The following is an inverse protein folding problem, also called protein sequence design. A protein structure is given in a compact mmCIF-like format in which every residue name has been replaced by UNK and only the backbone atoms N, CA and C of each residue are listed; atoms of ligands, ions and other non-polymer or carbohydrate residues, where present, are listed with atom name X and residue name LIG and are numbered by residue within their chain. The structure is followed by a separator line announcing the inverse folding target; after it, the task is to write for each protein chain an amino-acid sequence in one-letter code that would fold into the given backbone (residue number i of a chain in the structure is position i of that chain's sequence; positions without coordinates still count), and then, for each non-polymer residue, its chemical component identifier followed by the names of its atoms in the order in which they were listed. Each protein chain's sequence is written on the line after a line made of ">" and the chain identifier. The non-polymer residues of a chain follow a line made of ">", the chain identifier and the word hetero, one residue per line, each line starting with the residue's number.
data_IF_795497310750
#
_entry.id   IF_795497310750
#
_cell.length_a   1.000
_cell.length_b   1.000
_cell.length_c   1.000
_cell.angle_alpha   90.00
_cell.angle_beta   90.00
_cell.angle_gamma   90.00
#
_symmetry.space_group_name_H-M   'P 1'
#
loop_
_entity.id
_entity.type
_entity.pdbx_description
1 polymer ?
#
# COMPACT_ATOMS: atom_id res chain seq x y z
N UNK A 1 6.13 -9.19 -3.97
CA UNK A 1 5.16 -9.84 -2.65
C UNK A 1 4.22 -10.17 -2.91
N UNK A 2 3.29 -11.06 -2.65
CA UNK A 2 2.19 -11.15 -2.76
C UNK A 2 0.72 -10.72 -1.29
N UNK A 3 -0.02 -10.52 -1.32
CA UNK A 3 -0.92 -10.34 -0.05
C UNK A 3 -0.68 -10.67 0.97
N UNK A 4 -0.78 -12.06 0.72
CA UNK A 4 -0.08 -13.03 2.32
C UNK A 4 1.27 -12.57 2.95
N UNK A 5 2.24 -12.59 2.07
CA UNK A 5 3.86 -11.51 2.50
C UNK A 5 3.35 -10.28 2.92
N UNK A 6 2.64 -9.30 2.17
CA UNK A 6 2.74 -8.57 2.65
C UNK A 6 1.74 -7.96 4.25
N UNK A 7 1.55 -8.89 4.46
CA UNK A 7 0.38 -9.10 5.63
C UNK A 7 0.93 -9.73 6.82
N UNK A 8 1.83 -10.69 6.71
CA UNK A 8 3.12 -11.19 7.49
C UNK A 8 4.29 -10.03 7.96
N UNK A 9 4.48 -8.99 6.53
CA UNK A 9 5.68 -7.96 6.34
C UNK A 9 5.12 -7.00 7.65
N UNK A 10 3.68 -6.43 7.63
CA UNK A 10 2.72 -5.88 8.89
C UNK A 10 2.96 -6.10 9.88
N UNK A 11 2.77 -7.31 10.00
CA UNK A 11 2.65 -8.17 11.61
C UNK A 11 4.21 -8.10 11.95
N UNK A 12 5.15 -8.01 11.03
CA UNK A 12 6.52 -8.31 11.72
C UNK A 12 7.31 -6.89 11.89
N UNK A 13 6.47 -5.64 11.39
CA UNK A 13 6.84 -4.08 11.87
C UNK A 13 6.24 -3.52 12.93
N UNK A 14 5.10 -4.45 13.71
CA UNK A 14 4.48 -3.62 14.11
C UNK A 14 4.98 -4.96 15.82
N UNK A 15 5.57 -5.46 15.34
CA UNK A 15 6.60 -6.47 16.64
C UNK A 15 5.71 -7.58 17.26
N UNK A 16 4.45 -7.77 16.87
CA UNK A 16 3.76 -8.22 17.57
C UNK A 16 4.05 -10.13 17.93
N UNK A 17 3.83 -10.60 18.63
CA UNK A 17 4.56 -11.90 19.56
C UNK A 17 3.30 -12.66 18.92
N UNK A 18 3.27 -13.90 18.08
CA UNK A 18 2.36 -15.12 17.86
C UNK A 18 2.18 -15.80 16.31
N UNK A 19 1.86 -16.44 15.67
CA UNK A 19 1.94 -16.75 14.13
C UNK A 19 1.62 -16.17 13.72
N UNK A 20 1.56 -15.70 12.40
CA UNK A 20 1.26 -14.79 11.26
C UNK A 20 0.08 -15.31 10.89
N UNK A 21 -0.60 -14.74 9.51
CA UNK A 21 -1.88 -15.58 9.02
C UNK A 21 -0.78 -16.52 8.03
N UNK A 22 -1.54 -17.51 7.99
CA UNK A 22 -0.85 -18.65 7.62
C UNK A 22 -2.53 -18.59 5.96
N UNK A 23 -3.22 -17.66 5.81
CA UNK A 23 -3.82 -17.31 4.49
C UNK A 23 -4.68 -16.00 4.79
N UNK A 24 -5.16 -15.23 3.66
CA UNK A 24 -5.69 -13.76 3.97
C UNK A 24 -7.29 -14.02 4.02
N UNK A 25 -8.03 -15.22 3.45
CA UNK A 25 -9.33 -15.55 3.85
C UNK A 25 -9.91 -15.98 5.45
N UNK A 26 -11.01 -15.93 6.02
CA UNK A 26 -11.32 -17.07 7.26
C UNK A 26 -10.71 -16.23 8.34
N UNK A 27 -9.81 -15.20 8.47
CA UNK A 27 -8.86 -14.50 9.15
C UNK A 27 -9.73 -14.44 10.60
N UNK A 28 -9.28 -13.98 11.34
CA UNK A 28 -10.15 -13.48 12.70
C UNK A 28 -9.03 -13.18 13.72
N UNK A 29 -9.58 -12.17 14.92
CA UNK A 29 -9.11 -10.98 15.19
C UNK A 29 -7.86 -10.71 14.82
N UNK A 30 -6.34 -10.27 15.27
CA UNK A 30 -5.17 -9.74 14.93
C UNK A 30 -4.97 -9.97 13.50
N UNK A 31 -5.35 -11.57 13.32
CA UNK A 31 -4.72 -11.67 11.48
C UNK A 31 -5.66 -10.85 10.69
N UNK A 32 -6.66 -10.86 11.56
CA UNK A 32 -7.73 -10.37 10.04
C UNK A 32 -7.14 -8.73 10.17
N UNK A 33 -7.23 -7.98 10.99
CA UNK A 33 -6.85 -6.23 11.18
C UNK A 33 -5.34 -6.34 10.38
N UNK A 34 -4.29 -7.15 10.25
CA UNK A 34 -3.61 -7.15 9.65
C UNK A 34 -3.53 -7.39 7.73
N UNK A 35 -4.53 -8.27 7.56
CA UNK A 35 -5.31 -8.66 6.53
C UNK A 35 -5.81 -7.34 5.70
N UNK A 36 -7.23 -6.96 6.29
CA UNK A 36 -7.79 -5.57 6.34
C UNK A 36 -6.64 -4.55 5.68
N UNK A 37 -6.13 -4.19 6.66
CA UNK A 37 -5.19 -3.02 6.84
C UNK A 37 -4.24 -2.60 5.30
N UNK A 38 -3.83 -4.02 4.67
CA UNK A 38 -2.83 -3.86 3.51
C UNK A 38 -3.99 -3.87 2.57
N UNK A 39 -5.10 -4.22 2.43
CA UNK A 39 -6.22 -4.66 1.31
C UNK A 39 -6.59 -2.62 1.10
N UNK A 40 -6.88 -2.39 2.38
CA UNK A 40 -7.07 -0.95 2.65
C UNK A 40 -6.54 0.07 1.93
N UNK A 41 -5.05 0.19 2.78
CA UNK A 41 -4.21 0.36 2.00
C UNK A 41 -3.85 0.48 0.39
N UNK A 42 -3.94 -0.78 -0.03
CA UNK A 42 -3.90 -0.89 -1.32
C UNK A 42 -4.59 -0.47 -1.93
N UNK A 43 -5.95 -0.04 -1.55
CA UNK A 43 -7.31 0.56 -2.59
C UNK A 43 -6.70 2.22 -2.30
N UNK A 44 -6.04 2.58 -1.02
CA UNK A 44 -6.13 3.91 -0.64
C UNK A 44 -5.29 4.45 -1.58
N UNK A 45 -4.10 3.57 -2.11
CA UNK A 45 -2.91 4.17 -2.75
C UNK A 45 -3.34 4.51 -3.68
N UNK A 46 -3.94 3.35 -4.55
CA UNK A 46 -4.43 3.54 -5.77
C UNK A 46 -5.16 4.88 -6.24
N UNK A 47 -5.51 5.51 -5.38
CA UNK A 47 -6.57 6.86 -5.21
C UNK A 47 -6.12 8.12 -4.61
N UNK A 48 -4.76 7.86 -4.12
CA UNK A 48 -4.59 9.11 -2.87
C UNK A 48 -4.38 10.26 -3.78
N UNK A 49 -3.87 10.07 -5.20
CA UNK A 49 -3.31 11.28 -6.10
C UNK A 49 -4.15 10.97 -7.31
N UNK A 50 -3.78 12.07 -8.13
CA UNK A 50 -4.08 11.76 -9.53
C UNK A 50 -3.20 10.88 -10.33
N UNK A 51 -2.76 9.96 -10.55
CA UNK A 51 -2.38 9.15 -11.32
C UNK A 51 -2.22 9.09 -12.65
N UNK A 52 -1.35 8.93 -13.71
CA UNK A 52 -1.18 8.94 -14.96
C UNK A 52 -1.78 7.64 -15.19
N UNK A 53 -2.19 7.48 -16.63
CA UNK A 53 -2.84 6.04 -16.87
C UNK A 53 -1.83 5.29 -16.59
N UNK A 54 -0.30 5.44 -17.15
CA UNK A 54 1.16 4.46 -16.72
C UNK A 54 0.94 3.95 -15.43
N UNK A 55 -0.19 4.06 -14.01
CA UNK A 55 0.42 3.52 -13.19
C UNK A 55 -0.57 2.39 -13.46
N UNK A 56 -1.69 2.16 -13.67
CA UNK A 56 -2.50 0.92 -14.22
C UNK A 56 -2.16 0.27 -15.03
N UNK A 57 -2.30 -0.99 -14.78
CA UNK A 57 -2.32 -1.97 -15.59
C UNK A 57 -3.70 -2.55 -15.86
N UNK A 58 -4.17 -3.09 -17.36
CA UNK A 58 -4.91 -3.34 -17.70
C UNK A 58 -5.62 -4.66 -16.97
N UNK A 59 -6.77 -5.41 -16.56
CA UNK A 59 -7.75 -3.76 -16.26
C UNK A 59 -7.93 -3.33 -15.51
N UNK A 60 -6.82 -2.58 -14.57
CA UNK A 60 -7.38 -1.83 -13.74
C UNK A 60 -6.94 -0.48 -14.13
N UNK A 61 -8.11 0.47 -12.95
CA UNK A 61 -8.27 1.89 -13.72
C UNK A 61 -8.27 2.54 -12.70
N UNK A 62 -8.46 4.04 -12.24
CA UNK A 62 -9.10 4.98 -11.39
C UNK A 62 -10.70 4.41 -11.04
N UNK A 63 -11.24 3.83 -11.83
CA UNK A 63 -12.88 3.20 -12.12
C UNK A 63 -13.26 2.28 -11.31
N UNK A 64 -11.81 1.28 -11.64
CA UNK A 64 -11.63 -0.10 -11.35
C UNK A 64 -10.13 -0.55 -10.88
N UNK A 65 -10.32 -0.31 -9.32
CA UNK A 65 -9.18 -0.38 -8.05
C UNK A 65 -9.29 -2.17 -8.14
N UNK A 66 -7.15 -2.01 -8.11
CA UNK A 66 -7.45 -3.67 -8.14
C UNK A 66 -7.19 -4.17 -6.31
N UNK A 67 -8.54 -5.19 -6.02
CA UNK A 67 -8.92 -5.65 -4.36
C UNK A 67 -8.02 -6.76 -4.71
N UNK A 68 -7.30 -6.70 -3.30
CA UNK A 68 -6.51 -8.34 -3.07
C UNK A 68 -7.22 -9.14 -2.29
N UNK A 69 -7.75 -10.42 -3.02
CA UNK A 69 -8.71 -10.87 -2.10
C UNK A 69 -8.06 -12.34 -2.11
N UNK A 70 -7.38 -12.95 -2.73
CA UNK A 70 -6.34 -14.50 -2.68
C UNK A 70 -5.20 -14.03 -2.45
N UNK A 71 -4.19 -15.30 -1.24
CA UNK A 71 -3.22 -15.10 -0.67
C UNK A 71 -2.04 -14.76 -1.57
N UNK A 72 -2.56 -15.51 -3.25
CA UNK A 72 -1.70 -15.39 -4.09
C UNK A 72 -1.64 -14.04 -4.86
N UNK A 73 -2.70 -12.66 -4.79
CA UNK A 73 -2.93 -12.10 -5.71
C UNK A 73 -1.70 -10.21 -4.81
N UNK A 74 -0.73 -10.47 -6.63
CA UNK A 74 0.16 -9.92 -6.09
C UNK A 74 -0.08 -8.19 -6.52
N UNK A 75 0.09 -6.94 -6.06
CA UNK A 75 -0.30 -5.50 -6.19
C UNK A 75 0.48 -5.65 -7.85
N UNK A 76 -0.26 -4.70 -8.39
CA UNK A 76 0.10 -4.46 -9.84
C UNK A 76 1.48 -3.90 -10.12
N UNK A 77 2.00 -2.81 -8.99
CA UNK A 77 2.88 -2.13 -9.15
C UNK A 77 4.30 -2.93 -8.51
N UNK A 78 5.37 -2.36 -9.11
CA UNK A 78 6.75 -3.20 -8.87
C UNK A 78 6.99 -3.15 -7.92
N UNK A 79 7.60 -4.46 -7.69
CA UNK A 79 8.02 -5.15 -6.47
C UNK A 79 8.47 -4.46 -5.53
N UNK A 80 9.47 -3.60 -5.86
CA UNK A 80 10.59 -2.63 -4.82
C UNK A 80 9.73 -1.60 -4.44
N UNK A 81 8.61 -1.53 -4.85
CA UNK A 81 7.92 -0.50 -4.46
C UNK A 81 6.45 -0.74 -3.41
N UNK A 82 6.44 -2.49 -3.25
CA UNK A 82 5.26 -2.96 -2.34
C UNK A 82 5.24 -2.85 -1.27
N UNK A 83 6.61 -2.52 -0.32
CA UNK A 83 7.25 -2.49 1.04
C UNK A 83 6.45 -0.80 1.69
N UNK A 84 5.88 -0.06 0.09
CA UNK A 84 5.41 1.24 0.58
C UNK A 84 4.16 1.14 1.10
N UNK A 85 3.35 -0.27 0.43
CA UNK A 85 2.21 -0.58 0.82
C UNK A 85 1.85 -1.01 2.74
N UNK A 86 3.08 -1.15 2.84
CA UNK A 86 3.04 -2.02 4.46
C UNK A 86 3.70 -0.72 5.17
N UNK A 87 4.43 0.47 4.60
CA UNK A 87 4.32 1.31 5.45
C UNK A 87 3.12 1.98 5.86
N UNK A 88 2.67 2.22 4.35
CA UNK A 88 0.84 3.07 4.66
C UNK A 88 0.04 2.14 5.55
N UNK A 89 0.10 0.90 5.44
CA UNK A 89 -1.02 0.57 6.32
C UNK A 89 -0.34 0.48 7.87
N UNK A 90 0.77 0.69 8.09
CA UNK A 90 1.42 0.76 9.10
C UNK A 90 1.33 2.00 9.85
N UNK A 91 1.54 2.91 9.29
CA UNK A 91 0.78 4.74 9.36
C UNK A 91 -0.84 4.70 9.74
N UNK A 92 -1.39 3.95 9.48
CA UNK A 92 -2.76 3.86 9.67
C UNK A 92 -2.96 3.62 11.01
N UNK A 93 -2.44 2.48 11.04
CA UNK A 93 -2.57 1.38 12.23
C UNK A 93 -2.26 1.83 13.23
N UNK A 94 -0.69 2.13 13.36
CA UNK A 94 0.05 3.03 14.44
C UNK A 94 -0.56 3.97 15.01
N UNK A 95 -1.26 5.54 14.41
CA UNK A 95 -1.67 5.99 14.67
C UNK A 95 -3.44 5.34 15.33
N UNK A 96 -4.29 4.74 15.11
CA UNK A 96 -5.58 4.07 15.98
C UNK A 96 -5.04 3.27 17.48
N UNK A 97 -3.62 3.03 17.49
CA UNK A 97 -3.05 2.66 18.54
C UNK A 97 -2.15 3.46 19.15
N UNK A 98 -2.36 5.07 18.68
CA UNK A 98 -1.38 5.93 19.80
C UNK A 98 -0.05 5.27 20.07
N UNK A 99 0.28 4.92 18.70
CA UNK A 99 2.39 3.85 18.84
C UNK A 99 2.67 5.12 17.98
N UNK A 100 3.14 6.49 18.78
CA UNK A 100 3.73 7.80 17.82
C UNK A 100 4.95 7.14 17.38
N UNK A 101 6.11 6.67 18.37
CA UNK A 101 7.02 6.19 17.06
C UNK A 101 7.04 5.36 16.24
N UNK A 102 6.34 4.58 16.22
CA UNK A 102 5.76 3.62 15.14
C UNK A 102 5.33 4.68 13.78
N UNK A 103 4.45 5.58 14.38
CA UNK A 103 3.95 6.20 13.64
C UNK A 103 4.75 7.20 12.70
N UNK A 104 5.98 7.80 13.58
CA UNK A 104 6.98 8.65 12.93
C UNK A 104 8.02 7.48 12.01
N UNK A 105 8.19 6.49 12.53
CA UNK A 105 8.80 5.78 11.33
C UNK A 105 7.82 5.33 9.96
N UNK A 106 6.59 5.10 10.30
CA UNK A 106 5.84 4.56 9.57
C UNK A 106 5.89 5.67 8.39
N UNK A 107 5.86 6.82 9.04
CA UNK A 107 5.70 7.84 8.08
C UNK A 107 7.04 8.32 7.09
N UNK A 108 8.12 8.28 7.82
CA UNK A 108 9.17 8.48 6.95
C UNK A 108 9.62 7.48 5.97
N UNK A 109 9.46 6.30 6.74
CA UNK A 109 9.38 5.23 5.33
C UNK A 109 8.30 5.59 4.19
N UNK A 110 6.97 5.46 4.61
CA UNK A 110 6.22 6.16 3.60
C UNK A 110 6.27 6.67 2.06
N UNK A 111 7.27 7.91 3.08
CA UNK A 111 7.58 9.66 2.39
C UNK A 111 8.33 8.76 1.19
N UNK A 112 9.77 8.27 1.16
CA UNK A 112 10.58 7.39 0.70
C UNK A 112 9.75 7.07 -0.74
N UNK A 113 8.83 5.82 -0.23
CA UNK A 113 7.85 4.98 -1.37
C UNK A 113 6.96 6.26 -2.07
N UNK A 114 6.42 6.83 -1.77
CA UNK A 114 5.42 7.88 -2.45
C UNK A 114 6.18 8.84 -3.00
N UNK A 115 7.21 9.40 -2.47
CA UNK A 115 8.33 10.25 -3.98
C UNK A 115 8.84 9.38 -4.88
N UNK A 116 8.99 7.81 -4.70
CA UNK A 116 9.46 6.75 -5.86
C UNK A 116 7.94 6.49 -6.83
N UNK A 117 6.84 6.18 -6.23
CA UNK A 117 5.59 6.36 -6.66
C UNK A 117 5.16 7.81 -7.64
N UNK A 118 5.53 9.49 -7.00
CA UNK A 118 5.08 10.01 -7.22
C UNK A 118 6.16 10.54 -8.68
N UNK A 119 7.43 9.99 -8.54
CA UNK A 119 8.28 10.18 -9.55
C UNK A 119 7.94 9.01 -11.11
N UNK A 120 7.57 8.15 -10.99
CA UNK A 120 7.18 7.22 -11.86
C UNK A 120 5.68 7.12 -12.25
N UNK A 121 5.24 7.61 -11.76
CA UNK A 121 3.89 7.51 -12.16
C UNK A 121 2.60 8.95 -12.12
N UNK A 122 3.36 10.12 -11.51
CA UNK A 122 3.12 11.26 -11.67
C UNK A 122 2.34 11.75 -13.60
N UNK A 123 1.65 12.45 -13.72
CA UNK A 123 1.33 13.56 -14.73
C UNK A 123 2.55 14.21 -15.00
N UNK A 124 3.29 14.06 -16.26
CA UNK A 124 4.24 15.21 -16.62
C UNK A 124 2.91 16.27 -17.19
N UNK A 125 3.62 16.87 -15.91
CA UNK A 125 2.93 18.79 -16.45
C UNK A 125 3.66 19.37 -18.16
N UNK A 126 2.24 19.53 -18.39
CA UNK A 126 2.20 19.82 -19.84
C UNK A 126 2.34 21.49 -19.80
N UNK A 127 3.86 21.98 -20.00
CA UNK A 127 3.67 23.42 -20.06
C UNK A 127 2.84 23.93 -20.85
N UNK A 128 1.86 24.54 -20.91
CA UNK A 128 1.18 25.24 -21.66
C UNK A 128 2.05 25.58 -23.00
N UNK A 129 1.71 25.29 -24.08
CA UNK A 129 2.55 25.87 -25.17
C UNK A 129 2.04 27.65 -25.36
N UNK A 130 2.98 28.32 -25.28
CA UNK A 130 2.67 29.79 -25.50
C UNK A 130 2.71 29.95 -26.90
N UNK A 131 1.94 29.61 -27.93
CA UNK A 131 1.76 29.81 -28.97
C UNK A 131 2.74 31.59 -29.28
N UNK A 132 3.64 31.69 -30.14
CA UNK A 132 4.36 32.58 -30.55
C UNK A 132 3.19 33.77 -31.74
#
# INVERSE_FOLDING_TARGET
>A
MNFLQLAQRLRREISDTGEGPAGVTNQRGRNLEYVDAIREAWSDIQIIRQWSDNFYVSPYSKDNLQLLQSSIDTPFIPEYLHLGIVYYALANKALSQNAQELVLKAQTEWDKYLNLLCRDYLPTATLGQQNG
#
